data_IF_439601701737
#
_entry.id   IF_439601701737
#
_cell.length_a   1.000
_cell.length_b   1.000
_cell.length_c   1.000
_cell.angle_alpha   90.00
_cell.angle_beta   90.00
_cell.angle_gamma   90.00
#
_symmetry.space_group_name_H-M   'P 1'
#
loop_
_entity.id
_entity.type
_entity.pdbx_description
1 polymer ?
#
# COMPACT_ATOMS: atom_id res chain seq x y z
N UNK A 1 32.32 0.61 9.43
CA UNK A 1 33.21 -0.12 8.08
C UNK A 1 32.18 -0.42 7.10
N UNK A 2 31.95 0.52 5.65
CA UNK A 2 31.08 -0.19 4.84
C UNK A 2 31.89 -1.32 4.03
N UNK A 3 31.74 -1.93 4.06
CA UNK A 3 31.61 -3.63 3.31
C UNK A 3 31.88 -3.63 1.86
N UNK A 4 30.90 -2.75 1.38
CA UNK A 4 30.57 -2.86 0.09
C UNK A 4 28.96 -2.47 -0.49
N UNK A 5 28.90 -2.03 -2.00
CA UNK A 5 27.85 -1.52 -2.00
C UNK A 5 27.34 -2.22 -3.93
N UNK A 6 25.91 -2.39 -3.78
CA UNK A 6 25.15 -2.72 -5.02
C UNK A 6 24.26 -1.86 -5.10
N UNK A 7 24.06 -1.83 -6.76
CA UNK A 7 23.03 -0.69 -7.03
C UNK A 7 22.04 -2.05 -8.09
N UNK A 8 20.80 -1.80 -7.56
CA UNK A 8 19.74 -2.45 -8.58
C UNK A 8 18.85 -1.24 -9.18
N UNK A 9 18.74 -1.38 -10.51
CA UNK A 9 18.10 -0.38 -11.26
C UNK A 9 16.31 -0.69 -11.01
N UNK A 10 15.89 0.12 -10.57
CA UNK A 10 13.87 -0.11 -10.46
C UNK A 10 13.32 0.20 -11.63
N UNK A 11 12.47 -0.07 -12.22
CA UNK A 11 11.76 0.32 -13.26
C UNK A 11 10.24 -0.49 -12.76
N UNK A 12 9.49 1.25 -12.07
CA UNK A 12 8.37 1.46 -11.35
C UNK A 12 6.92 1.46 -12.00
N UNK A 13 7.34 1.00 -13.49
CA UNK A 13 6.17 0.98 -14.60
C UNK A 13 4.93 -0.08 -14.21
N UNK A 14 4.02 0.74 -13.64
CA UNK A 14 3.29 -0.80 -13.41
C UNK A 14 2.82 -1.23 -12.07
N UNK A 15 3.73 -1.53 -11.87
CA UNK A 15 4.14 -1.76 -9.91
C UNK A 15 2.87 -1.30 -9.07
N UNK A 16 2.30 -0.59 -8.84
CA UNK A 16 0.81 0.25 -8.76
C UNK A 16 -0.24 -0.94 -8.84
N UNK A 17 0.12 -1.91 -9.48
CA UNK A 17 -1.57 -2.52 -9.80
C UNK A 17 -1.01 -3.98 -9.79
N UNK A 18 0.24 -4.13 -9.69
CA UNK A 18 0.83 -5.87 -9.94
C UNK A 18 2.32 -5.85 -8.90
N UNK A 19 2.30 -7.14 -7.91
CA UNK A 19 3.27 -7.50 -7.66
C UNK A 19 4.59 -7.41 -8.73
N UNK A 20 5.94 -7.06 -8.53
CA UNK A 20 6.85 -7.00 -9.82
C UNK A 20 8.41 -7.34 -8.97
N UNK A 21 9.24 -8.42 -9.69
CA UNK A 21 10.47 -8.49 -9.16
C UNK A 21 10.73 -7.77 -9.90
N UNK A 22 12.12 -7.18 -9.31
CA UNK A 22 13.10 -5.99 -10.07
C UNK A 22 14.65 -7.04 -10.14
N UNK A 23 14.75 -7.73 -9.58
CA UNK A 23 16.05 -8.58 -9.12
C UNK A 23 15.74 -9.66 -8.36
N UNK A 24 16.27 -11.15 -8.78
CA UNK A 24 16.11 -12.37 -8.37
C UNK A 24 17.13 -12.87 -8.37
N UNK A 25 18.52 -13.13 -7.47
CA UNK A 25 20.26 -13.79 -8.08
C UNK A 25 21.00 -13.24 -7.61
N UNK A 26 22.07 -13.75 -8.00
CA UNK A 26 23.31 -13.02 -7.52
C UNK A 26 23.75 -11.88 -7.96
N UNK A 27 24.49 -11.25 -7.39
CA UNK A 27 24.97 -10.10 -7.88
C UNK A 27 26.24 -9.27 -7.44
N UNK A 28 26.89 -8.69 -8.31
CA UNK A 28 28.43 -8.34 -7.74
C UNK A 28 28.18 -7.03 -6.69
N UNK A 29 28.94 -7.15 -5.61
CA UNK A 29 29.68 -6.22 -4.58
C UNK A 29 30.55 -5.23 -5.34
N UNK A 30 30.70 -4.07 -5.03
CA UNK A 30 31.68 -3.34 -5.58
C UNK A 30 32.05 -2.80 -7.30
N UNK A 31 32.80 -1.79 -7.50
CA UNK A 31 33.08 -1.46 -9.06
C UNK A 31 34.16 -2.36 -9.88
N UNK A 32 33.39 -2.42 -10.57
CA UNK A 32 34.31 -3.16 -12.17
C UNK A 32 35.21 -4.57 -11.39
N UNK A 33 34.71 -5.56 -11.38
CA UNK A 33 35.22 -6.88 -11.97
C UNK A 33 36.44 -7.16 -12.50
N UNK A 34 37.65 -6.45 -12.81
CA UNK A 34 38.85 -7.26 -13.27
C UNK A 34 39.52 -8.01 -12.11
N UNK A 35 38.91 -9.77 -11.48
CA UNK A 35 39.17 -10.31 -10.81
C UNK A 35 37.87 -11.57 -10.10
N UNK A 36 38.50 -12.01 -9.27
CA UNK A 36 37.50 -12.82 -8.04
C UNK A 36 36.26 -11.87 -7.32
N UNK A 37 35.22 -11.29 -7.54
CA UNK A 37 34.42 -10.34 -7.60
C UNK A 37 33.27 -11.09 -6.04
N UNK A 38 33.00 -10.94 -4.87
CA UNK A 38 32.23 -11.06 -4.14
C UNK A 38 30.61 -11.00 -5.03
N UNK A 39 30.26 -11.95 -4.62
CA UNK A 39 28.69 -12.19 -4.61
C UNK A 39 27.77 -11.83 -3.82
N UNK A 40 26.94 -11.22 -3.99
CA UNK A 40 25.49 -11.07 -2.97
C UNK A 40 24.33 -11.75 -3.47
N UNK A 41 23.64 -13.00 -3.22
CA UNK A 41 22.48 -13.33 -3.80
C UNK A 41 20.99 -12.25 -2.70
N UNK A 42 20.75 -11.52 -3.94
CA UNK A 42 19.56 -10.78 -3.39
C UNK A 42 18.47 -11.18 -4.40
N UNK A 43 16.88 -10.72 -3.38
CA UNK A 43 15.56 -10.33 -4.65
C UNK A 43 15.16 -9.45 -3.88
N UNK A 44 14.54 -8.72 -4.49
CA UNK A 44 14.12 -7.34 -4.78
C UNK A 44 12.99 -7.31 -5.37
N UNK A 45 11.72 -7.08 -4.56
CA UNK A 45 10.26 -7.06 -5.54
C UNK A 45 9.26 -6.25 -4.76
N UNK A 46 8.86 -5.21 -5.78
CA UNK A 46 7.59 -4.86 -5.38
C UNK A 46 6.08 -5.15 -5.09
N UNK A 47 5.44 -5.17 -4.43
CA UNK A 47 3.93 -5.67 -3.87
C UNK A 47 2.93 -4.64 -3.53
N UNK A 48 1.98 -4.37 -4.64
CA UNK A 48 1.03 -3.67 -4.32
C UNK A 48 0.41 -3.48 -2.88
N UNK A 49 0.34 -1.98 -2.53
CA UNK A 49 -0.52 -2.31 -1.06
C UNK A 49 -1.99 -3.15 -1.07
N UNK A 50 -2.13 -3.40 -0.35
CA UNK A 50 -3.42 -4.45 -0.11
C UNK A 50 -3.95 -3.61 0.50
N UNK A 51 -3.97 -2.39 1.54
CA UNK A 51 -4.74 -1.48 2.11
C UNK A 51 -5.43 -1.14 0.94
N UNK A 52 -6.92 -0.44 1.21
CA UNK A 52 -8.19 0.47 0.38
C UNK A 52 -7.89 1.64 1.28
N UNK A 53 -7.50 2.55 0.49
CA UNK A 53 -7.42 3.76 0.61
C UNK A 53 -8.73 5.17 0.36
N UNK A 54 -9.40 5.00 1.15
CA UNK A 54 -10.51 5.95 0.95
C UNK A 54 -10.79 7.07 1.44
N UNK A 55 -10.56 8.18 -0.03
CA UNK A 55 -10.87 9.04 1.02
C UNK A 55 -12.14 10.35 0.33
N UNK A 56 -12.80 11.01 1.02
CA UNK A 56 -14.00 11.24 0.54
C UNK A 56 -13.05 13.11 0.00
N UNK A 57 -14.08 13.18 -1.05
CA UNK A 57 -13.69 15.00 -1.59
C UNK A 57 -14.52 15.95 -1.05
N UNK A 58 -14.90 16.14 0.18
CA UNK A 58 -15.13 16.86 1.59
C UNK A 58 -15.94 16.55 2.25
N UNK A 59 -16.34 16.89 2.99
CA UNK A 59 -17.07 16.77 4.87
C UNK A 59 -18.05 15.50 4.34
N UNK A 60 -17.80 14.68 5.33
CA UNK A 60 -18.72 13.12 4.84
C UNK A 60 -20.10 13.68 5.19
N UNK A 61 -20.83 13.07 4.35
CA UNK A 61 -22.14 12.92 4.44
C UNK A 61 -22.66 12.01 5.90
N UNK A 62 -23.71 12.46 6.23
CA UNK A 62 -24.22 11.84 7.64
C UNK A 62 -24.34 9.93 7.10
N UNK A 63 -23.55 9.17 7.51
CA UNK A 63 -23.29 7.94 7.30
C UNK A 63 -22.95 7.26 5.97
N UNK A 64 -22.12 7.07 5.04
CA UNK A 64 -21.64 6.86 4.12
C UNK A 64 -21.26 5.10 4.16
N UNK A 65 -21.99 4.75 2.89
CA UNK A 65 -21.97 2.96 2.84
C UNK A 65 -20.77 2.73 1.62
N UNK A 66 -19.65 1.93 1.90
CA UNK A 66 -18.81 1.89 0.91
C UNK A 66 -19.31 0.42 0.46
N UNK A 67 -19.28 0.43 -0.72
CA UNK A 67 -19.44 -1.06 -1.53
C UNK A 67 -17.90 -1.35 -2.15
N UNK A 68 -17.94 -2.95 -1.94
CA UNK A 68 -16.54 -3.99 -3.15
C UNK A 68 -17.44 -3.98 -4.13
N UNK A 69 -16.98 -3.02 -5.54
CA UNK A 69 -17.82 -3.43 -6.73
C UNK A 69 -16.83 -4.72 -7.53
N UNK A 70 -17.31 -5.57 -7.65
CA UNK A 70 -16.37 -6.24 -8.93
C UNK A 70 -17.35 -6.92 -9.94
N UNK A 71 -17.14 -6.25 -10.72
CA UNK A 71 -17.88 -5.98 -12.33
C UNK A 71 -19.53 -5.48 -12.05
N UNK A 72 -20.35 -6.24 -12.33
CA UNK A 72 -22.14 -6.39 -12.20
C UNK A 72 -22.48 -6.82 -10.55
N UNK A 73 -21.29 -7.15 -9.61
CA UNK A 73 -21.47 -7.41 -8.02
C UNK A 73 -20.73 -6.00 -7.15
N UNK A 74 -22.11 -5.71 -6.42
CA UNK A 74 -21.81 -4.67 -5.31
C UNK A 74 -22.28 -5.17 -3.94
N UNK A 75 -21.28 -5.05 -3.36
CA UNK A 75 -21.05 -5.95 -2.00
C UNK A 75 -21.00 -4.95 -1.09
N UNK A 76 -21.90 -4.56 -0.08
CA UNK A 76 -21.36 -3.94 1.21
C UNK A 76 -20.18 -4.90 2.30
N UNK A 77 -19.33 -3.35 2.28
CA UNK A 77 -17.84 -4.08 3.12
C UNK A 77 -17.86 -3.46 4.56
N UNK A 78 -18.41 -1.96 4.64
CA UNK A 78 -18.44 -1.41 6.05
C UNK A 78 -19.48 -0.11 6.21
N UNK A 79 -19.80 0.26 7.33
CA UNK A 79 -20.59 1.53 7.34
C UNK A 79 -19.99 2.19 7.95
N UNK A 80 -19.73 3.61 7.92
CA UNK A 80 -18.91 5.02 8.77
C UNK A 80 -20.23 5.40 9.33
N UNK A 81 -20.31 5.47 11.10
CA UNK A 81 -21.46 5.57 11.39
C UNK A 81 -20.82 7.49 11.90
N UNK A 82 -20.53 8.42 11.33
CA UNK A 82 -20.30 10.16 11.26
C UNK A 82 -21.71 10.41 12.00
N UNK A 83 -21.34 11.28 12.90
CA UNK A 83 -21.82 11.55 14.00
C UNK A 83 -21.85 13.08 14.47
N UNK A 84 -22.51 14.10 13.52
CA UNK A 84 -22.10 15.86 14.14
C UNK A 84 -22.76 16.20 15.45
N UNK A 85 -21.62 16.37 16.58
CA UNK A 85 -22.09 16.89 17.86
C UNK A 85 -22.45 18.19 17.38
N UNK A 86 -23.91 18.43 17.38
CA UNK A 86 -24.35 19.64 17.95
C UNK A 86 -24.11 20.09 18.94
N UNK A 87 -23.26 21.37 18.90
CA UNK A 87 -23.12 21.67 20.89
C UNK A 87 -24.11 22.35 21.52
N UNK A 88 -25.02 21.54 21.21
CA UNK A 88 -26.31 22.12 22.24
C UNK A 88 -27.19 21.18 22.55
N UNK A 89 -27.22 20.38 23.01
CA UNK A 89 -27.56 19.44 24.44
C UNK A 89 -28.79 19.03 24.17
N UNK A 90 -28.63 17.63 23.37
CA UNK A 90 -28.83 16.12 23.35
C UNK A 90 -28.51 15.21 24.71
N UNK A 91 -29.59 15.33 25.51
CA UNK A 91 -29.86 13.92 26.48
C UNK A 91 -30.35 12.90 26.12
N UNK A 92 -29.69 11.84 26.09
CA UNK A 92 -30.25 10.47 26.02
C UNK A 92 -31.32 10.07 24.86
N UNK A 93 -30.48 9.09 24.62
CA UNK A 93 -31.04 7.46 24.06
C UNK A 93 -30.07 7.02 24.00
N UNK A 94 -29.15 5.62 25.27
CA UNK A 94 -28.92 4.78 25.20
C UNK A 94 -29.55 3.52 24.42
N UNK A 95 -28.58 2.70 23.24
CA UNK A 95 -29.47 1.72 22.46
C UNK A 95 -28.27 0.68 23.22
N UNK A 96 -29.28 -0.51 23.74
CA UNK A 96 -28.75 -1.83 23.58
C UNK A 96 -27.73 -2.57 22.56
#
# INVERSE_FOLDING_TARGET
>A
RLLGKVSVPLNLTGTVTKATVFHNGWITVGKDAKGASAQFHLNVKAEPDPRFVFQFDGEPECSPQVFQIQGNISQPVFTCKFSFRNNSGDRNQRSR
#
